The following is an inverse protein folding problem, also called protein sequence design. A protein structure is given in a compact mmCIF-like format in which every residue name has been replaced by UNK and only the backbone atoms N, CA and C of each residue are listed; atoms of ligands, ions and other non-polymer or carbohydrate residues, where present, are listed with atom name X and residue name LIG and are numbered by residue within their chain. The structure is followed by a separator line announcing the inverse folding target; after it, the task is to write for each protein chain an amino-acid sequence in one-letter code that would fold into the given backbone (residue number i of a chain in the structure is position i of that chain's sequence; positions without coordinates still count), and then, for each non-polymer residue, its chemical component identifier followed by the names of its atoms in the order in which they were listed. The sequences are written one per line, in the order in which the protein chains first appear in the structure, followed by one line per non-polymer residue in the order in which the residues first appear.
data_IF_915148307202
#
_entry.id   IF_915148307202
#
_cell.length_a   1.000
_cell.length_b   1.000
_cell.length_c   1.000
_cell.angle_alpha   90.00
_cell.angle_beta   90.00
_cell.angle_gamma   90.00
#
_symmetry.space_group_name_H-M   'P 1'
#
loop_
_entity.id
_entity.type
_entity.pdbx_description
1 polymer ?
#
# COMPACT_ATOMS: atom_id res chain seq x y z
N UNK A 1 -13.06 3.82 17.61
CA UNK A 1 -14.59 4.53 17.66
C UNK A 1 -14.79 4.49 15.64
N UNK A 2 -15.86 3.21 15.36
CA UNK A 2 -16.39 3.27 14.48
C UNK A 2 -17.58 4.16 14.00
N UNK A 3 -17.27 5.51 13.38
CA UNK A 3 -18.19 6.20 13.12
C UNK A 3 -18.80 5.44 11.23
N UNK A 4 -20.37 5.39 12.03
CA UNK A 4 -21.05 4.62 10.81
C UNK A 4 -20.74 5.46 9.36
N UNK A 5 -20.43 4.75 8.93
CA UNK A 5 -20.48 4.92 7.44
C UNK A 5 -21.63 4.42 6.52
N UNK A 6 -22.89 5.57 6.53
CA UNK A 6 -23.56 5.68 5.91
C UNK A 6 -23.81 6.13 4.95
N UNK A 7 -23.82 5.86 3.59
CA UNK A 7 -23.78 5.65 2.11
C UNK A 7 -22.86 4.26 1.04
N UNK A 8 -23.41 4.01 0.26
CA UNK A 8 -22.58 3.45 -0.77
C UNK A 8 -21.20 3.70 -0.52
N UNK A 9 -20.36 2.81 0.13
CA UNK A 9 -18.70 2.71 0.11
C UNK A 9 -18.47 2.00 -1.22
N UNK A 10 -17.30 2.83 -1.85
CA UNK A 10 -16.67 1.96 -2.64
C UNK A 10 -15.66 0.76 -2.25
N UNK A 11 -15.27 0.20 -2.69
CA UNK A 11 -14.23 -1.07 -1.91
C UNK A 11 -12.88 -0.50 -2.26
N UNK A 12 -11.97 -1.14 -0.81
CA UNK A 12 -10.67 -0.72 -0.85
C UNK A 12 -10.07 -2.05 -0.98
N UNK A 13 -9.55 -2.47 -2.06
CA UNK A 13 -8.47 -3.65 -2.68
C UNK A 13 -6.74 -3.18 -2.74
N UNK A 14 -6.39 -4.12 -1.92
CA UNK A 14 -4.85 -4.22 -1.78
C UNK A 14 -4.36 -4.95 -2.93
N UNK A 15 -3.17 -4.81 -3.60
CA UNK A 15 -2.29 -5.74 -4.48
C UNK A 15 -1.25 -5.64 -3.77
N UNK A 16 -1.05 -6.98 -3.25
CA UNK A 16 0.34 -7.57 -2.49
C UNK A 16 1.21 -8.01 -3.15
N UNK A 17 2.01 -8.61 -2.54
CA UNK A 17 3.40 -9.61 -2.74
C UNK A 17 4.01 -10.09 -1.77
N UNK A 18 4.47 -11.49 -1.45
CA UNK A 18 5.76 -11.69 -0.75
C UNK A 18 7.31 -11.49 -1.05
N UNK A 19 6.83 -10.78 -2.15
CA UNK A 19 8.47 -10.34 -2.87
C UNK A 19 8.33 -9.18 -4.01
N UNK A 20 9.46 -8.65 -3.96
CA UNK A 20 9.51 -7.64 -5.66
C UNK A 20 9.66 -8.49 -6.42
N UNK A 21 8.73 -7.18 -7.87
CA UNK A 21 9.02 -7.71 -9.12
C UNK A 21 8.01 -8.68 -9.70
N UNK A 22 6.86 -9.23 -8.51
CA UNK A 22 6.35 -10.41 -9.13
C UNK A 22 4.93 -9.42 -9.99
N UNK A 23 4.96 -8.33 -10.66
CA UNK A 23 3.75 -7.65 -10.84
C UNK A 23 2.85 -6.84 -10.30
N UNK A 24 3.02 -6.52 -9.03
CA UNK A 24 2.19 -5.80 -8.24
C UNK A 24 1.37 -4.42 -9.01
N UNK A 25 2.51 -3.63 -9.05
CA UNK A 25 2.20 -2.66 -9.83
C UNK A 25 1.25 -2.38 -11.03
N UNK A 26 2.02 -3.52 -11.98
CA UNK A 26 1.48 -3.67 -13.29
C UNK A 26 -0.05 -4.42 -13.28
N UNK A 27 -0.48 -5.02 -12.24
CA UNK A 27 -1.97 -5.12 -11.99
C UNK A 27 -2.93 -4.38 -11.28
N UNK A 28 -2.46 -3.37 -10.03
CA UNK A 28 -3.11 -2.58 -9.43
C UNK A 28 -3.35 -1.37 -10.38
N UNK A 29 -2.34 -0.90 -11.54
CA UNK A 29 -2.62 0.04 -12.60
C UNK A 29 -3.43 -0.43 -13.80
N UNK A 30 -3.55 -2.16 -14.29
CA UNK A 30 -4.59 -2.18 -15.11
C UNK A 30 -5.56 -2.63 -14.82
N UNK A 31 -5.90 -2.81 -13.58
CA UNK A 31 -7.71 -3.02 -13.01
C UNK A 31 -7.97 -1.67 -12.43
N UNK A 32 -6.99 -0.54 -12.42
CA UNK A 32 -7.27 0.89 -12.17
C UNK A 32 -7.74 1.38 -13.89
N UNK A 33 -7.13 1.16 -14.83
CA UNK A 33 -7.66 1.54 -16.07
C UNK A 33 -8.84 0.65 -16.70
N UNK A 34 -9.32 -0.85 -16.27
CA UNK A 34 -10.25 -1.21 -17.16
C UNK A 34 -11.69 -1.22 -16.14
N UNK A 35 -11.17 -0.84 -15.01
CA UNK A 35 -12.66 -0.03 -13.80
C UNK A 35 -12.90 1.01 -14.55
N UNK A 36 -12.06 1.66 -14.45
CA UNK A 36 -12.56 3.62 -14.83
C UNK A 36 -13.04 3.61 -16.28
N UNK A 37 -12.75 2.88 -17.29
CA UNK A 37 -13.34 2.41 -18.69
C UNK A 37 -14.42 2.29 -18.56
N UNK A 38 -14.94 1.39 -17.71
CA UNK A 38 -16.43 0.86 -17.37
C UNK A 38 -17.40 1.96 -16.79
N UNK A 39 -16.58 2.57 -16.51
CA UNK A 39 -17.32 3.56 -15.37
C UNK A 39 -18.24 4.62 -16.30
N UNK A 40 -17.07 5.14 -17.29
CA UNK A 40 -17.38 5.47 -18.23
C UNK A 40 -18.01 5.33 -19.35
N UNK A 41 -18.23 3.95 -19.71
CA UNK A 41 -19.22 3.82 -20.56
C UNK A 41 -19.89 2.75 -20.32
N UNK A 42 -20.56 2.71 -19.00
CA UNK A 42 -21.64 1.83 -18.40
C UNK A 42 -22.99 3.02 -17.59
N UNK A 43 -23.96 2.37 -17.64
CA UNK A 43 -24.80 2.77 -16.62
C UNK A 43 -24.33 3.48 -15.32
N UNK A 44 -24.60 4.70 -15.12
CA UNK A 44 -24.21 4.93 -13.73
C UNK A 44 -24.17 4.27 -12.72
N UNK A 45 -23.75 3.73 -11.69
CA UNK A 45 -23.70 2.95 -10.75
C UNK A 45 -24.24 3.52 -9.27
N UNK A 46 -25.14 3.25 -8.89
CA UNK A 46 -25.49 4.05 -7.60
C UNK A 46 -24.61 3.53 -6.72
N UNK A 47 -24.24 4.99 -5.78
CA UNK A 47 -23.10 4.80 -4.76
C UNK A 47 -21.61 4.92 -5.29
N UNK A 48 -20.94 4.65 -6.55
CA UNK A 48 -19.71 4.64 -6.84
C UNK A 48 -19.32 5.62 -7.67
N UNK A 49 -18.49 6.41 -7.62
CA UNK A 49 -18.55 7.55 -8.73
C UNK A 49 -17.06 7.57 -9.75
N UNK A 50 -16.29 7.07 -9.09
CA UNK A 50 -15.21 7.27 -9.83
C UNK A 50 -13.96 5.72 -9.31
N UNK A 51 -12.59 5.79 -9.56
CA UNK A 51 -11.73 4.83 -9.70
C UNK A 51 -10.47 5.59 -8.69
N UNK A 52 -9.96 4.99 -7.66
CA UNK A 52 -8.97 5.71 -7.56
C UNK A 52 -7.44 4.82 -7.28
N UNK A 53 -6.61 5.04 -7.59
CA UNK A 53 -5.48 4.30 -7.63
C UNK A 53 -3.87 5.49 -6.42
N UNK A 54 -3.62 4.29 -5.09
CA UNK A 54 -3.14 5.24 -4.15
C UNK A 54 -1.69 4.06 -4.28
N UNK A 55 -0.67 4.86 -4.61
CA UNK A 55 0.57 4.07 -4.70
C UNK A 55 1.08 4.34 -3.12
N UNK A 56 1.36 3.47 -2.86
CA UNK A 56 1.72 2.90 -1.21
C UNK A 56 2.98 2.25 -0.74
N UNK A 57 3.60 2.20 -1.79
CA UNK A 57 5.22 1.81 -1.99
C UNK A 57 5.97 3.36 -2.31
N UNK A 58 5.78 3.73 -0.67
CA UNK A 58 6.03 5.16 -0.69
C UNK A 58 7.89 5.11 -0.89
N UNK A 59 8.77 4.07 -0.75
CA UNK A 59 10.20 3.57 -0.87
C UNK A 59 10.54 3.74 -2.50
N UNK A 60 10.01 2.85 -3.46
CA UNK A 60 10.01 3.21 -4.57
C UNK A 60 8.78 3.26 -5.68
N UNK A 61 7.59 4.26 -5.68
CA UNK A 61 7.16 4.86 -5.96
C UNK A 61 6.77 4.82 -7.77
N UNK A 62 6.44 3.80 -8.14
CA UNK A 62 6.30 3.97 -9.73
C UNK A 62 5.23 3.76 -10.97
N UNK A 63 4.31 3.75 -9.88
CA UNK A 63 2.59 3.47 -10.33
C UNK A 63 2.28 4.97 -11.61
N UNK A 64 3.01 5.86 -11.29
CA UNK A 64 3.15 7.08 -12.33
C UNK A 64 3.29 7.14 -13.18
N UNK A 65 4.62 6.12 -13.78
CA UNK A 65 5.51 5.52 -14.80
C UNK A 65 4.47 4.93 -15.58
N UNK A 66 3.35 4.14 -15.19
CA UNK A 66 2.40 3.26 -16.15
C UNK A 66 1.15 4.08 -16.37
N UNK A 67 0.52 4.73 -15.56
CA UNK A 67 -0.62 5.96 -15.19
C UNK A 67 -0.55 7.41 -15.37
N UNK A 68 0.61 7.91 -16.04
CA UNK A 68 1.23 9.14 -16.59
C UNK A 68 0.18 10.13 -16.17
N UNK A 69 -0.56 10.17 -14.47
CA UNK A 69 -1.42 11.17 -14.35
C UNK A 69 -0.47 12.85 -14.49
N UNK A 70 -1.30 13.68 -14.55
CA UNK A 70 -1.06 15.06 -14.15
C UNK A 70 -1.42 15.40 -12.92
N UNK A 71 -0.58 15.75 -12.30
CA UNK A 71 -0.34 16.14 -10.66
C UNK A 71 -0.73 17.54 -10.29
N UNK A 72 -1.86 17.35 -9.54
CA UNK A 72 -2.46 18.88 -9.13
C UNK A 72 -1.88 19.96 -8.13
N UNK A 73 -1.80 18.77 -6.94
CA UNK A 73 -1.14 19.05 -5.70
C UNK A 73 0.27 18.44 -4.61
N UNK A 74 0.77 18.92 -4.28
CA UNK A 74 1.85 17.95 -3.05
C UNK A 74 1.19 18.70 -1.63
N UNK A 75 1.18 17.13 -0.78
CA UNK A 75 1.31 17.73 0.54
C UNK A 75 2.20 16.83 1.37
N UNK A 76 2.90 17.79 2.16
CA UNK A 76 4.25 17.61 3.06
C UNK A 76 3.80 16.76 4.18
N UNK A 77 4.44 15.25 4.04
CA UNK A 77 4.25 14.51 5.57
C UNK A 77 5.23 14.75 6.40
N UNK A 78 5.12 15.04 7.38
CA UNK A 78 6.15 15.44 8.68
C UNK A 78 5.47 14.78 9.89
N UNK A 79 6.43 13.92 10.66
CA UNK A 79 6.16 13.38 12.28
C UNK A 79 6.97 14.65 13.45
N UNK A 80 6.37 14.52 14.40
CA UNK A 80 6.66 15.07 15.43
C UNK A 80 8.24 14.21 16.33
N UNK A 81 9.21 15.22 16.77
CA UNK A 81 10.12 14.64 17.12
C UNK A 81 10.37 15.18 18.36
N UNK A 82 11.05 15.00 19.46
CA UNK A 82 11.62 15.55 20.41
C UNK A 82 12.67 16.43 20.32
N UNK A 83 12.56 17.74 20.74
CA UNK A 83 13.34 18.96 20.92
C UNK A 83 13.64 19.37 22.47
N UNK A 84 14.75 18.81 22.81
CA UNK A 84 15.10 19.07 24.65
C UNK A 84 15.17 20.61 25.08
N UNK A 85 15.04 21.07 26.41
CA UNK A 85 15.53 22.29 26.94
C UNK A 85 16.10 21.99 27.68
N UNK A 86 17.29 22.57 27.53
CA UNK A 86 18.35 22.13 28.25
C UNK A 86 18.36 23.02 29.69
N UNK A 87 17.83 23.99 29.69
CA UNK A 87 17.61 24.73 31.03
C UNK A 87 16.69 24.40 31.82
N UNK A 88 15.83 23.46 31.36
CA UNK A 88 14.32 22.74 32.15
C UNK A 88 14.90 21.17 32.46
N UNK A 89 16.07 20.37 31.29
CA UNK A 89 16.44 18.93 31.29
C UNK A 89 17.33 18.62 33.24
N UNK A 90 16.74 18.23 33.85
CA UNK A 90 17.47 17.66 35.02
C UNK A 90 18.32 16.28 34.44
N UNK A 91 18.42 15.97 34.00
CA UNK A 91 19.06 14.82 32.89
C UNK A 91 18.45 13.02 33.74
N UNK A 92 17.13 12.99 34.34
CA UNK A 92 16.59 12.15 34.76
C UNK A 92 16.89 10.77 34.28
N UNK A 93 16.66 10.75 32.82
CA UNK A 93 16.98 9.63 31.85
C UNK A 93 15.53 8.86 31.69
N UNK A 94 14.78 9.16 32.06
CA UNK A 94 13.38 8.68 31.53
C UNK A 94 12.91 8.86 30.43
N UNK A 95 12.93 9.56 29.26
CA UNK A 95 13.07 9.63 27.88
C UNK A 95 13.44 8.71 27.06
N UNK A 96 14.95 8.54 27.52
CA UNK A 96 15.70 7.34 27.35
C UNK A 96 15.59 5.85 27.45
N UNK A 97 15.59 6.19 28.82
CA UNK A 97 14.71 4.60 29.42
C UNK A 97 13.00 4.02 28.59
N UNK A 98 12.30 4.94 28.35
CA UNK A 98 10.95 4.86 27.41
C UNK A 98 11.06 4.56 26.39
N UNK A 99 11.97 4.84 25.80
CA UNK A 99 12.10 4.82 23.96
C UNK A 99 12.31 3.97 23.36
N UNK A 100 11.69 2.82 23.25
CA UNK A 100 11.92 2.03 22.50
C UNK A 100 12.48 1.52 20.96
N UNK A 101 12.97 3.03 20.49
CA UNK A 101 13.60 2.86 19.21
C UNK A 101 14.98 3.68 19.88
N UNK A 102 15.17 3.70 20.68
CA UNK A 102 16.97 4.82 20.87
C UNK A 102 16.81 5.65 20.10
N UNK A 103 15.76 6.56 20.13
CA UNK A 103 15.86 7.68 19.78
C UNK A 103 16.19 9.04 20.23
N UNK A 104 16.73 8.93 21.47
CA UNK A 104 16.88 9.87 22.67
C UNK A 104 17.67 8.95 23.77
N UNK A 105 18.87 9.63 23.70
CA UNK A 105 19.44 9.13 25.12
C UNK A 105 20.37 10.41 25.87
N UNK A 106 20.72 9.77 26.93
CA UNK A 106 21.31 10.74 27.66
C UNK A 106 22.97 10.51 28.39
N UNK A 107 23.94 11.19 27.20
CA UNK A 107 24.80 10.72 27.61
C UNK A 107 25.94 11.77 28.65
N UNK A 108 26.77 11.09 29.22
CA UNK A 108 27.21 12.26 30.56
C UNK A 108 25.95 13.50 30.75
N UNK A 109 26.37 14.52 30.52
CA UNK A 109 25.63 15.45 31.07
C UNK A 109 24.28 16.33 30.13
N UNK A 110 24.61 15.46 28.75
CA UNK A 110 23.97 15.80 27.73
C UNK A 110 22.52 14.91 27.06
N UNK A 111 21.27 15.35 26.55
CA UNK A 111 20.35 15.05 25.96
C UNK A 111 20.47 14.89 24.33
N UNK A 112 20.87 13.66 23.62
CA UNK A 112 20.87 13.55 22.48
C UNK A 112 20.00 13.08 21.80
N UNK A 113 19.22 13.65 20.52
CA UNK A 113 18.02 13.03 19.76
C UNK A 113 18.58 12.41 18.57
N UNK A 114 18.25 11.44 17.99
CA UNK A 114 18.37 10.99 16.58
C UNK A 114 17.09 10.78 16.05
N UNK A 115 16.41 12.30 15.58
CA UNK A 115 15.42 12.54 14.28
C UNK A 115 15.11 11.09 13.40
N UNK A 116 16.04 10.66 12.57
CA UNK A 116 16.06 9.18 12.13
C UNK A 116 15.47 8.32 12.84
N UNK A 117 15.46 8.29 13.71
CA UNK A 117 15.42 6.81 14.52
C UNK A 117 14.25 7.28 15.41
N UNK A 118 13.28 8.53 15.02
CA UNK A 118 12.23 9.03 15.81
C UNK A 118 11.00 8.53 14.99
N UNK A 119 10.08 7.71 15.54
CA UNK A 119 8.83 7.35 15.11
C UNK A 119 7.46 8.24 15.39
N UNK A 120 7.79 9.27 16.08
CA UNK A 120 6.76 10.48 16.43
C UNK A 120 5.69 10.05 17.53
N UNK A 121 5.91 8.82 18.42
CA UNK A 121 5.16 8.58 19.21
C UNK A 121 4.87 9.48 20.49
N UNK A 122 5.89 10.58 20.77
CA UNK A 122 5.48 11.51 22.10
C UNK A 122 5.60 11.24 23.52
N UNK A 123 6.20 10.21 23.41
CA UNK A 123 5.96 9.16 24.40
C UNK A 123 6.80 10.05 25.75
N UNK A 124 8.51 10.03 24.78
CA UNK A 124 9.72 10.81 25.59
C UNK A 124 8.81 12.27 26.09
N UNK A 125 8.30 12.91 25.33
CA UNK A 125 7.23 14.20 25.66
C UNK A 125 6.02 14.09 27.05
N UNK A 126 5.63 13.14 26.81
CA UNK A 126 4.75 12.90 27.83
C UNK A 126 5.08 12.33 29.34
N UNK A 127 6.48 11.57 29.27
CA UNK A 127 7.37 11.06 30.57
C UNK A 127 8.31 12.20 31.29
N UNK A 128 8.73 13.09 30.57
CA UNK A 128 9.43 14.22 31.21
C UNK A 128 8.57 14.86 32.10
N UNK A 129 9.23 14.61 33.85
CA UNK A 129 8.40 15.45 34.88
C UNK A 129 8.95 16.75 34.64
N UNK A 130 9.55 16.96 33.91
CA UNK A 130 10.38 18.79 34.06
C UNK A 130 9.59 19.47 33.03
N UNK A 131 8.51 18.51 32.38
CA UNK A 131 8.11 19.26 30.70
C UNK A 131 8.99 20.29 30.08
N UNK A 132 10.48 19.47 30.11
CA UNK A 132 11.68 20.09 29.83
C UNK A 132 11.92 19.16 27.88
N UNK A 133 10.56 18.89 27.34
CA UNK A 133 10.68 18.51 26.24
C UNK A 133 9.17 18.97 25.60
N UNK A 134 10.13 19.63 24.37
CA UNK A 134 8.59 19.85 23.34
C UNK A 134 8.80 19.24 22.14
N UNK A 135 7.94 19.30 21.34
CA UNK A 135 8.07 18.66 19.90
C UNK A 135 7.79 19.44 18.27
N UNK A 136 8.93 18.53 17.84
CA UNK A 136 8.99 19.87 16.54
C UNK A 136 8.71 19.29 15.09
N UNK A 137 8.37 19.82 14.22
CA UNK A 137 7.56 18.45 12.63
C UNK A 137 9.12 18.75 12.00
N UNK A 138 9.59 17.69 11.90
CA UNK A 138 10.32 17.01 10.90
C UNK A 138 9.66 16.51 9.56
N UNK A 139 9.99 17.00 8.82
CA UNK A 139 9.31 16.45 7.23
C UNK A 139 10.14 15.15 7.04
N UNK A 140 8.76 14.06 6.66
CA UNK A 140 9.87 12.20 6.16
C UNK A 140 9.72 12.18 4.57
N UNK A 141 8.41 13.16 3.91
CA UNK A 141 7.84 12.60 3.06
C UNK A 141 6.65 13.53 2.17
N UNK A 142 6.44 13.25 0.86
CA UNK A 142 5.07 13.61 0.52
C UNK A 142 4.14 13.24 -0.09
N UNK A 143 3.33 13.45 -0.27
CA UNK A 143 1.75 13.06 -0.77
C UNK A 143 1.43 13.71 -1.94
N UNK A 144 1.63 13.26 -3.21
CA UNK A 144 1.53 13.77 -4.53
C UNK A 144 0.10 13.40 -4.78
N UNK A 145 -0.95 14.45 -5.73
CA UNK A 145 -2.23 14.11 -6.07
C UNK A 145 -2.39 14.51 -7.33
N UNK A 146 -2.70 13.43 -8.02
CA UNK A 146 -2.91 13.74 -9.61
C UNK A 146 -4.24 13.23 -10.42
N UNK A 147 -4.53 12.79 -11.50
CA UNK A 147 -6.07 12.46 -12.16
C UNK A 147 -4.82 11.95 -13.37
N UNK A 148 -5.85 11.02 -14.46
CA UNK A 148 -5.17 10.52 -15.57
C UNK A 148 -6.09 10.91 -16.16
N UNK A 149 -5.94 10.52 -17.63
CA UNK A 149 -6.61 11.19 -18.71
C UNK A 149 -7.89 9.85 -18.61
N UNK A 150 -8.03 8.70 -18.28
CA UNK A 150 -9.23 8.22 -17.88
C UNK A 150 -10.13 8.81 -16.67
N UNK A 151 -9.98 9.44 -15.85
CA UNK A 151 -10.12 10.02 -14.67
C UNK A 151 -10.30 9.12 -13.54
N UNK A 152 -8.91 8.71 -13.72
CA UNK A 152 -8.37 7.81 -12.00
C UNK A 152 -8.11 8.77 -11.49
N UNK A 153 -8.33 8.84 -10.16
CA UNK A 153 -7.62 9.78 -8.88
C UNK A 153 -6.73 8.91 -8.54
N UNK A 154 -5.24 9.76 -8.40
CA UNK A 154 -4.17 9.33 -8.46
C UNK A 154 -3.37 9.86 -7.31
N UNK A 155 -3.11 9.40 -6.36
CA UNK A 155 -2.14 9.12 -5.17
C UNK A 155 -1.36 8.72 -4.94
N UNK A 156 0.03 9.13 -4.82
CA UNK A 156 1.12 8.52 -4.73
C UNK A 156 1.85 9.08 -3.31
N UNK A 157 2.31 8.19 -2.45
CA UNK A 157 3.21 8.03 -1.39
C UNK A 157 4.60 8.69 -1.55
N UNK A 158 5.16 9.03 -1.30
CA UNK A 158 7.30 9.25 -1.34
C UNK A 158 7.77 9.66 -0.50
N UNK A 159 8.58 8.70 -0.15
CA UNK A 159 9.93 9.10 1.34
C UNK A 159 10.59 10.06 0.78
N UNK A 160 11.14 10.55 2.05
CA UNK A 160 12.74 11.38 1.87
C UNK A 160 13.78 10.79 1.65
N UNK A 161 14.71 10.92 0.88
CA UNK A 161 16.15 10.18 0.76
C UNK A 161 16.38 10.11 1.74
N UNK A 162 17.05 9.07 2.45
CA UNK A 162 17.54 8.93 3.67
C UNK A 162 16.80 8.59 4.82
N UNK A 163 15.53 8.46 4.48
CA UNK A 163 13.87 8.03 5.63
C UNK A 163 14.31 6.32 5.82
N UNK A 164 13.99 5.96 6.95
CA UNK A 164 14.05 5.01 7.31
C UNK A 164 12.86 4.03 7.24
N UNK A 165 11.82 5.03 7.97
CA UNK A 165 10.43 4.56 7.90
C UNK A 165 9.30 4.98 7.42
N UNK A 166 8.88 4.21 6.48
CA UNK A 166 8.02 4.31 5.86
C UNK A 166 6.37 4.76 6.04
N UNK A 167 6.01 3.89 7.24
CA UNK A 167 4.77 4.06 7.82
C UNK A 167 3.77 5.38 7.47
N UNK A 168 4.98 6.46 8.47
CA UNK A 168 4.05 7.76 8.52
C UNK A 168 3.74 7.68 6.95
N UNK A 169 4.13 8.15 5.72
CA UNK A 169 3.97 8.54 4.40
C UNK A 169 2.87 7.66 3.99
N UNK A 170 2.94 6.49 4.35
CA UNK A 170 1.94 5.14 4.11
C UNK A 170 0.80 5.45 4.29
N UNK A 171 0.53 5.95 5.82
CA UNK A 171 -0.79 5.85 6.65
C UNK A 171 -0.80 7.34 6.37
N UNK A 172 -0.32 8.22 5.77
CA UNK A 172 -0.84 9.83 4.89
C UNK A 172 -1.12 9.99 3.87
N UNK A 173 -0.93 8.44 2.69
CA UNK A 173 -1.16 8.36 1.25
C UNK A 173 -2.54 7.31 1.79
N UNK A 174 -2.92 7.06 2.57
CA UNK A 174 -4.28 6.58 2.46
C UNK A 174 -5.32 6.97 3.39
N UNK A 175 -4.96 8.33 3.79
CA UNK A 175 -6.09 9.19 4.34
C UNK A 175 -6.35 9.99 3.04
N UNK A 176 -5.90 9.50 1.91
CA UNK A 176 -6.74 10.08 0.92
C UNK A 176 -7.60 9.43 0.12
N UNK A 177 -8.09 8.01 0.84
CA UNK A 177 -8.89 7.31 0.66
C UNK A 177 -10.50 7.58 0.01
N UNK A 178 -11.00 7.80 -0.98
CA UNK A 178 -12.23 8.41 -1.04
C UNK A 178 -13.16 7.41 -0.61
N UNK A 179 -14.23 8.09 -0.13
CA UNK A 179 -15.48 6.72 0.08
C UNK A 179 -16.55 6.34 -0.86
N UNK A 180 -16.25 6.91 -1.54
CA UNK A 180 -17.40 6.83 -2.89
C UNK A 180 -16.51 6.14 -3.79
N UNK A 181 -15.00 6.25 -3.93
CA UNK A 181 -14.43 5.64 -5.00
C UNK A 181 -13.90 4.17 -5.06
N UNK A 182 -14.03 3.42 -6.00
CA UNK A 182 -13.19 2.39 -6.11
C UNK A 182 -11.72 2.30 -5.90
N UNK A 183 -11.13 2.41 -4.44
CA UNK A 183 -9.80 2.23 -4.00
C UNK A 183 -9.02 1.13 -4.43
N UNK A 184 -7.86 1.37 -5.07
CA UNK A 184 -6.84 -0.02 -5.36
C UNK A 184 -5.47 0.61 -4.78
N UNK A 185 -4.82 -0.30 -3.66
CA UNK A 185 -3.70 0.26 -3.15
C UNK A 185 -2.41 -0.78 -3.65
N UNK A 186 -1.77 -0.30 -3.81
CA UNK A 186 -0.45 -0.69 -4.49
C UNK A 186 0.53 -0.98 -3.48
N UNK A 187 0.82 -2.05 -2.75
CA UNK A 187 1.49 -2.30 -1.45
C UNK A 187 3.18 -2.46 -2.08
N UNK A 188 3.66 -2.00 -1.36
CA UNK A 188 5.45 -2.62 -1.04
C UNK A 188 5.28 -3.95 -1.07
N UNK A 189 6.73 -3.98 -1.24
CA UNK A 189 6.75 -5.61 -1.77
C UNK A 189 6.72 -6.06 -0.30
N UNK A 190 6.96 -7.52 0.55
CA UNK A 190 7.44 -8.33 1.31
C UNK A 190 6.40 -8.39 1.89
N UNK A 191 6.28 -8.62 3.55
CA UNK A 191 5.34 -8.72 4.26
C UNK A 191 5.48 -8.27 5.67
N UNK A 192 6.86 -7.16 5.74
CA UNK A 192 7.07 -6.12 6.93
C UNK A 192 5.92 -5.18 7.12
N UNK A 193 6.38 -4.54 8.02
CA UNK A 193 4.90 -3.23 8.27
C UNK A 193 4.66 -2.35 7.05
N UNK A 194 5.37 -1.83 6.27
CA UNK A 194 4.82 -1.34 5.25
C UNK A 194 3.79 -2.08 4.67
N UNK A 195 3.96 -2.96 4.47
CA UNK A 195 2.96 -3.91 3.13
C UNK A 195 1.45 -4.22 4.47
N UNK A 196 1.68 -4.74 5.67
CA UNK A 196 0.58 -4.38 6.87
C UNK A 196 -0.24 -3.54 6.74
N UNK A 197 0.42 -2.25 7.23
CA UNK A 197 0.21 -1.12 7.02
C UNK A 197 -1.18 -0.28 5.68
N UNK A 198 -0.21 -0.71 4.41
CA UNK A 198 -1.38 -0.99 3.40
C UNK A 198 -2.19 -1.62 3.00
N UNK A 199 -2.29 -2.65 3.35
CA UNK A 199 -3.14 -3.78 3.48
C UNK A 199 -4.16 -3.47 5.10
N UNK A 200 -3.93 -3.70 5.74
CA UNK A 200 -5.05 -3.02 7.15
C UNK A 200 -6.12 -2.56 6.49
N UNK A 201 -7.51 -2.57 7.06
CA UNK A 201 -8.28 -2.20 7.03
C UNK A 201 -8.97 -2.25 5.31
N UNK A 202 -8.13 -2.85 4.43
CA UNK A 202 -8.51 -3.15 3.00
C UNK A 202 -9.72 -3.99 3.64
N UNK A 203 -10.75 -3.89 2.24
CA UNK A 203 -11.63 -5.21 2.37
C UNK A 203 -11.53 -6.21 1.41
N UNK A 204 -10.35 -6.63 1.12
CA UNK A 204 -9.82 -7.30 0.01
C UNK A 204 -8.49 -7.31 -0.18
N UNK A 205 -7.85 -8.28 -0.35
CA UNK A 205 -6.14 -8.54 -0.93
C UNK A 205 -5.92 -9.30 -2.14
N UNK A 206 -5.29 -9.23 -2.95
CA UNK A 206 -4.70 -9.48 -4.05
C UNK A 206 -3.91 -9.55 -4.19
N UNK A 207 -3.62 -11.24 -4.05
CA UNK A 207 -1.98 -11.54 -3.87
C UNK A 207 -1.09 -12.26 -5.34
N UNK A 208 0.05 -11.16 -5.61
CA UNK A 208 0.37 -11.58 -6.73
C UNK A 208 1.18 -12.41 -6.31
N UNK A 209 1.56 -13.74 -7.22
CA UNK A 209 2.69 -14.42 -6.93
C UNK A 209 3.05 -14.95 -8.30
N UNK A 210 4.21 -15.82 -8.38
CA UNK A 210 4.86 -16.65 -9.42
C UNK A 210 4.69 -17.66 -9.42
N UNK A 211 4.06 -18.67 -10.40
CA UNK A 211 4.60 -20.16 -10.42
C UNK A 211 5.84 -21.02 -10.01
N UNK A 212 6.25 -20.92 -9.08
CA UNK A 212 7.60 -21.67 -8.68
C UNK A 212 7.58 -21.37 -7.45
N UNK A 213 9.02 -22.02 -6.74
CA UNK A 213 8.54 -23.01 -5.18
C UNK A 213 8.98 -21.53 -4.62
N UNK A 214 10.15 -20.58 -4.89
CA UNK A 214 9.96 -19.13 -4.51
C UNK A 214 8.93 -18.25 -4.47
N UNK A 215 8.18 -18.75 -5.09
CA UNK A 215 6.28 -17.51 -5.58
C UNK A 215 5.58 -18.28 -4.51
N UNK A 216 5.93 -19.52 -4.26
CA UNK A 216 4.74 -20.13 -3.45
C UNK A 216 5.35 -20.02 -1.98
N UNK A 217 6.26 -20.16 -1.71
CA UNK A 217 7.33 -19.91 0.02
C UNK A 217 6.60 -18.43 0.08
N UNK A 218 6.72 -17.23 -0.72
CA UNK A 218 6.41 -15.88 -0.47
C UNK A 218 4.90 -15.66 -0.50
N UNK A 219 3.80 -16.99 -1.19
CA UNK A 219 2.56 -16.66 -1.27
C UNK A 219 2.03 -16.78 0.22
N UNK A 220 2.61 -18.26 0.92
CA UNK A 220 2.19 -18.87 2.04
C UNK A 220 2.43 -17.32 3.57
N UNK A 221 3.70 -17.11 3.54
CA UNK A 221 3.79 -15.71 4.61
C UNK A 221 2.78 -14.19 3.91
N UNK A 222 2.49 -14.12 2.85
CA UNK A 222 1.48 -13.01 2.81
C UNK A 222 0.19 -13.91 3.04
N UNK A 223 -0.31 -14.71 2.55
CA UNK A 223 -1.52 -15.64 3.18
C UNK A 223 -1.57 -15.24 4.51
N UNK A 224 -0.35 -15.20 5.46
CA UNK A 224 -0.26 -15.42 7.10
C UNK A 224 -0.84 -14.12 7.73
N UNK A 225 0.20 -13.22 6.77
CA UNK A 225 -0.44 -11.88 6.82
C UNK A 225 -1.49 -11.31 6.65
N UNK A 226 -2.30 -11.95 5.56
CA UNK A 226 -3.95 -11.49 5.37
C UNK A 226 -4.51 -11.68 6.51
N UNK A 227 -4.33 -13.29 6.67
CA UNK A 227 -5.01 -13.58 7.75
C UNK A 227 -4.80 -13.29 8.91
N UNK A 228 -3.57 -13.18 9.13
CA UNK A 228 -3.38 -12.11 10.60
C UNK A 228 -3.95 -10.77 11.11
N UNK A 229 -3.95 -9.91 9.72
CA UNK A 229 -5.08 -8.73 9.74
C UNK A 229 -6.42 -8.93 9.01
N UNK A 230 -6.83 -10.15 9.52
CA UNK A 230 -8.46 -10.30 8.87
C UNK A 230 -8.79 -10.04 7.84
N UNK A 231 -7.77 -9.99 6.76
CA UNK A 231 -8.46 -9.29 5.49
C UNK A 231 -8.68 -10.28 4.62
N UNK A 232 -9.56 -10.56 3.92
CA UNK A 232 -9.46 -11.54 2.81
C UNK A 232 -8.70 -11.63 1.91
N UNK A 233 -8.46 -12.74 1.35
CA UNK A 233 -7.78 -12.79 -0.06
C UNK A 233 -8.05 -13.30 -1.09
N UNK A 234 -7.44 -13.13 -2.34
CA UNK A 234 -6.74 -13.83 -3.44
C UNK A 234 -5.99 -14.37 -4.35
N UNK A 235 -5.83 -14.99 -4.94
CA UNK A 235 -4.45 -15.70 -5.56
C UNK A 235 -4.32 -15.01 -7.33
N UNK A 236 -3.10 -14.30 -7.51
CA UNK A 236 -3.26 -13.78 -9.15
C UNK A 236 -1.46 -14.35 -9.05
N UNK A 237 -1.80 -15.19 -10.24
CA UNK A 237 -0.90 -16.06 -10.89
C UNK A 237 -0.16 -15.18 -11.91
N UNK A 238 0.82 -14.61 -12.39
CA UNK A 238 1.47 -13.82 -12.84
C UNK A 238 2.85 -14.64 -13.35
N UNK A 239 3.14 -14.58 -14.82
CA UNK A 239 4.31 -15.47 -15.64
C UNK A 239 3.93 -16.51 -15.71
N UNK A 240 2.33 -16.99 -15.60
CA UNK A 240 2.08 -18.35 -15.46
C UNK A 240 2.50 -18.68 -16.87
N UNK A 241 2.98 -20.21 -16.43
CA UNK A 241 3.81 -21.21 -18.32
C UNK A 241 2.59 -22.60 -17.99
N UNK A 242 1.44 -22.22 -18.81
CA UNK A 242 1.05 -23.62 -18.40
C UNK A 242 1.35 -24.89 -19.04
N UNK A 243 2.28 -24.85 -19.94
CA UNK A 243 2.91 -25.85 -20.14
C UNK A 243 4.00 -26.70 -19.61
N UNK A 244 4.60 -25.57 -18.23
CA UNK A 244 5.39 -26.18 -17.69
C UNK A 244 4.35 -26.64 -16.31
N UNK A 245 3.39 -26.06 -15.89
CA UNK A 245 2.54 -26.51 -14.94
C UNK A 245 3.52 -26.31 -13.52
N UNK A 246 3.30 -25.27 -12.57
CA UNK A 246 3.86 -25.96 -10.82
C UNK A 246 2.93 -26.23 -10.00
N UNK A 247 2.48 -27.08 -10.08
CA UNK A 247 1.25 -27.95 -9.52
C UNK A 247 1.55 -27.60 -7.96
N UNK A 248 2.45 -27.45 -7.37
CA UNK A 248 2.41 -27.07 -6.02
C UNK A 248 1.98 -25.81 -5.75
N UNK A 249 1.39 -24.81 -6.26
CA UNK A 249 1.09 -23.68 -6.10
C UNK A 249 -0.13 -23.70 -6.31
N UNK A 250 -0.74 -24.46 -7.03
CA UNK A 250 -2.43 -25.06 -7.20
C UNK A 250 -3.03 -25.95 -6.07
N UNK A 251 -2.29 -26.83 -5.75
CA UNK A 251 -2.53 -27.80 -4.52
C UNK A 251 -2.77 -27.02 -3.33
N UNK A 252 -1.48 -26.03 -3.19
CA UNK A 252 -1.37 -24.90 -2.13
C UNK A 252 -2.83 -24.16 -1.66
N UNK A 253 -2.96 -23.68 -3.31
CA UNK A 253 -4.64 -22.30 -2.87
C UNK A 253 -5.44 -23.43 -2.92
N UNK A 254 -5.33 -24.50 -3.24
CA UNK A 254 -6.61 -25.74 -2.83
C UNK A 254 -7.31 -26.26 -1.67
N UNK A 255 -5.92 -26.40 -0.82
CA UNK A 255 -5.70 -26.82 0.42
C UNK A 255 -5.91 -25.75 1.34
N UNK A 256 -5.62 -24.25 0.95
CA UNK A 256 -6.08 -23.20 1.93
C UNK A 256 -7.27 -22.69 1.91
N UNK A 257 -8.41 -23.30 0.86
CA UNK A 257 -9.17 -22.82 0.36
C UNK A 257 -8.91 -21.17 -0.68
N UNK A 258 -7.87 -20.56 -0.84
CA UNK A 258 -7.90 -19.43 -1.17
C UNK A 258 -8.22 -19.81 -3.05
N UNK A 259 -8.93 -18.55 -3.83
CA UNK A 259 -9.22 -18.49 -4.86
C UNK A 259 -7.86 -18.09 -5.86
N UNK A 260 -7.86 -18.63 -7.05
CA UNK A 260 -7.07 -18.22 -7.98
C UNK A 260 -8.36 -17.63 -8.71
N UNK A 261 -7.62 -16.10 -8.64
CA UNK A 261 -9.27 -15.15 -9.40
C UNK A 261 -8.40 -15.06 -10.88
N UNK A 262 -7.01 -15.14 -11.17
CA UNK A 262 -6.70 -14.83 -12.61
C UNK A 262 -5.23 -15.33 -12.82
N UNK A 263 -4.95 -15.51 -13.88
CA UNK A 263 -3.14 -15.87 -14.31
C UNK A 263 -2.89 -15.27 -15.68
N UNK A 264 -2.30 -14.31 -15.20
CA UNK A 264 -1.41 -14.08 -16.64
C UNK A 264 0.27 -14.54 -17.05
N UNK A 265 -0.11 -14.73 -18.38
CA UNK A 265 0.64 -15.48 -18.89
C UNK A 265 2.33 -14.85 -19.50
N UNK A 266 3.49 -15.73 -19.32
CA UNK A 266 4.64 -15.19 -18.91
C UNK A 266 4.83 -15.35 -20.77
N UNK A 267 4.96 -13.57 -21.29
CA UNK A 267 5.02 -13.25 -23.05
C UNK A 267 5.82 -12.23 -23.04
N UNK A 268 6.87 -12.49 -24.15
CA UNK A 268 7.64 -11.31 -24.59
C UNK A 268 6.72 -9.70 -24.38
N UNK A 269 5.59 -9.64 -25.32
CA UNK A 269 4.85 -8.81 -25.12
C UNK A 269 4.46 -8.46 -24.02
N UNK A 270 3.93 -8.69 -23.02
CA UNK A 270 3.74 -8.38 -21.57
C UNK A 270 4.67 -7.56 -20.70
N UNK A 271 6.13 -8.36 -21.05
CA UNK A 271 7.53 -7.46 -20.78
C UNK A 271 7.97 -6.43 -21.46
N UNK A 272 7.60 -6.37 -22.96
CA UNK A 272 7.93 -4.94 -23.71
C UNK A 272 6.84 -3.92 -23.10
N UNK A 273 5.38 -3.93 -23.47
CA UNK A 273 4.22 -3.51 -22.43
C UNK A 273 4.53 -2.57 -21.60
N UNK A 274 5.11 -3.01 -21.02
CA UNK A 274 5.22 -3.11 -19.31
C UNK A 274 7.07 -2.37 -18.79
N UNK A 275 7.57 -2.88 -20.09
CA UNK A 275 8.64 -1.74 -19.77
C UNK A 275 8.99 -0.63 -20.92
N UNK A 276 7.79 -0.52 -21.61
CA UNK A 276 7.51 0.85 -22.18
C UNK A 276 6.45 1.76 -21.36
N UNK A 277 6.06 2.04 -19.65
CA UNK A 277 5.43 2.25 -19.48
C UNK A 277 3.95 2.00 -19.60
N UNK A 278 3.61 0.85 -20.54
CA UNK A 278 1.78 0.47 -20.59
C UNK A 278 1.23 -0.58 -19.91
N UNK A 279 0.72 0.17 -19.33
CA UNK A 279 -0.66 -1.07 -18.68
C UNK A 279 -1.16 -2.15 -19.21
N UNK A 280 -1.56 -3.37 -19.02
CA UNK A 280 -1.60 -4.41 -19.13
C UNK A 280 -3.16 -4.15 -20.28
N UNK A 281 -3.61 -3.74 -19.26
CA UNK A 281 -5.43 -3.09 -20.42
C UNK A 281 -4.82 -2.34 -21.30
N UNK A 282 -3.95 -1.02 -21.52
CA UNK A 282 -3.85 -0.11 -21.92
C UNK A 282 -3.39 -0.69 -23.53
N UNK A 283 -2.45 -1.95 -23.32
CA UNK A 283 -1.16 -2.21 -24.15
C UNK A 283 -2.26 -3.84 -24.66
N UNK A 284 -2.84 -4.24 -24.20
CA UNK A 284 -3.62 -5.49 -24.67
C UNK A 284 -5.52 -5.56 -24.39
N UNK A 285 -6.46 -5.10 -24.75
CA UNK A 285 -7.75 -4.73 -25.11
C UNK A 285 -8.22 -5.60 -24.36
N UNK A 286 -8.06 -6.88 -24.62
CA UNK A 286 -8.84 -8.18 -24.50
C UNK A 286 -8.48 -8.28 -23.08
N UNK A 287 -7.65 -7.99 -22.06
CA UNK A 287 -7.23 -8.16 -20.77
C UNK A 287 -8.45 -7.17 -20.27
N UNK A 288 -8.96 -6.14 -20.23
CA UNK A 288 -10.09 -5.26 -19.72
C UNK A 288 -11.32 -6.44 -19.01
N UNK A 289 -11.99 -6.94 -20.00
CA UNK A 289 -12.64 -7.83 -19.42
C UNK A 289 -12.55 -8.87 -18.48
N UNK A 290 -11.42 -9.81 -18.45
CA UNK A 290 -10.68 -10.81 -17.37
C UNK A 290 -10.40 -9.94 -16.16
N UNK A 291 -10.06 -8.62 -15.96
CA UNK A 291 -9.69 -7.73 -14.51
C UNK A 291 -11.16 -7.06 -14.26
N UNK A 292 -12.21 -6.80 -15.23
CA UNK A 292 -13.65 -6.52 -14.53
C UNK A 292 -14.01 -7.42 -13.72
N UNK A 293 -14.29 -8.79 -14.70
CA UNK A 293 -14.57 -10.07 -13.88
C UNK A 293 -14.18 -10.78 -13.19
N UNK A 294 -12.91 -10.60 -12.28
CA UNK A 294 -11.83 -10.82 -11.41
C UNK A 294 -12.60 -9.63 -10.31
N UNK A 295 -12.52 -8.38 -10.76
CA UNK A 295 -13.64 -7.37 -9.61
C UNK A 295 -14.86 -7.81 -9.39
N UNK A 296 -15.63 -8.22 -10.43
CA UNK A 296 -17.02 -8.75 -10.01
C UNK A 296 -16.95 -9.80 -9.15
N UNK A 297 -16.17 -11.15 -9.14
CA UNK A 297 -15.87 -12.15 -8.13
C UNK A 297 -15.62 -11.27 -6.87
N UNK A 298 -14.69 -10.36 -6.81
CA UNK A 298 -14.06 -10.14 -5.44
C UNK A 298 -15.37 -9.22 -4.54
N UNK A 299 -16.22 -8.38 -5.09
CA UNK A 299 -17.27 -8.08 -4.50
C UNK A 299 -18.46 -8.87 -4.13
N UNK A 300 -18.19 -9.69 -4.91
CA UNK A 300 -19.20 -10.84 -4.08
C UNK A 300 -18.82 -11.36 -2.83
N UNK A 301 -17.79 -11.49 -2.57
CA UNK A 301 -16.40 -11.93 -1.31
C UNK A 301 -16.51 -10.94 -0.41
N UNK A 302 -16.40 -9.44 -0.71
CA UNK A 302 -16.79 -8.63 0.44
C UNK A 302 -18.34 -8.59 1.27
N UNK A 303 -18.34 -9.02 2.31
CA UNK A 303 -19.44 -8.51 3.13
C UNK A 303 -20.54 -6.99 2.95
N UNK A 304 -20.97 -7.20 2.79
CA UNK A 304 -22.41 -5.97 2.57
C UNK A 304 -22.26 -5.33 3.95
N UNK A 305 -21.66 -3.74 3.55
CA UNK A 305 -22.12 -3.06 4.75
C UNK A 305 -23.07 -3.17 5.02
#
# INVERSE_FOLDING_TARGET
MNASRQGAVGPTIAVAAGKGGTGKTLLATSLAVALAENLTSGPARRGVSTVQLLDCDVEEPNADLLLQPRFISRRPVSIMVPQVSKTLCTLCGLCAQKCQFSAIAVIREVVVTFPELCCGCGVCAHVCPERAISEVQRPVGVVDLGRTEEGIEFVQGRMNVGEQRAGPVTRATKRFIEPQAISILDAPPGTACPMQETVEESDYCLLVTEPTPFGLSDLNAAVETCRSLHVPCGVIVNRDRPQEGYQPLDEYCRAEGLPVLLRIPETREVAEAYSRGRTLARAFPEWAQPLREMYGQIKKSIPSA
#
